data_IF_132895295886
#
_entry.id   IF_132895295886
#
_cell.length_a   1.000
_cell.length_b   1.000
_cell.length_c   1.000
_cell.angle_alpha   90.00
_cell.angle_beta   90.00
_cell.angle_gamma   90.00
#
_symmetry.space_group_name_H-M   'P 1'
#
loop_
_entity.id
_entity.type
_entity.pdbx_description
1 polymer ?
#
# COMPACT_ATOMS: atom_id res chain seq x y z
N UNK A 1 -47.32 17.77 -26.40
CA UNK A 1 -45.31 17.88 -26.58
C UNK A 1 -45.08 18.10 -24.90
N UNK A 2 -45.35 16.75 -23.87
CA UNK A 2 -45.18 16.97 -22.80
C UNK A 2 -43.97 15.63 -22.14
N UNK A 3 -43.81 14.69 -23.22
CA UNK A 3 -43.43 13.41 -23.24
C UNK A 3 -41.83 13.33 -22.11
N UNK A 4 -41.40 14.36 -22.27
CA UNK A 4 -40.09 14.39 -21.66
C UNK A 4 -39.51 15.58 -20.63
N UNK A 5 -40.62 16.18 -20.11
CA UNK A 5 -40.49 17.30 -19.13
C UNK A 5 -39.51 17.14 -17.95
N UNK A 6 -39.52 15.97 -17.30
CA UNK A 6 -38.05 15.43 -16.56
C UNK A 6 -37.29 14.70 -16.63
N UNK A 7 -37.40 14.61 -17.78
CA UNK A 7 -35.74 13.91 -18.96
C UNK A 7 -34.62 14.75 -18.28
N UNK A 8 -34.54 15.95 -18.08
CA UNK A 8 -33.11 17.59 -17.36
C UNK A 8 -32.61 16.65 -16.27
N UNK A 9 -34.26 16.24 -15.20
CA UNK A 9 -33.62 15.87 -14.47
C UNK A 9 -33.06 14.55 -13.95
N UNK A 10 -33.69 13.92 -15.03
CA UNK A 10 -33.32 12.36 -14.97
C UNK A 10 -31.90 12.21 -15.53
N UNK A 11 -31.79 12.66 -16.10
CA UNK A 11 -30.02 12.64 -16.90
C UNK A 11 -28.76 13.42 -16.41
N UNK A 12 -29.26 14.33 -15.14
CA UNK A 12 -28.75 14.68 -14.12
C UNK A 12 -28.37 13.95 -12.91
N UNK A 13 -29.70 13.17 -12.65
CA UNK A 13 -29.23 12.01 -11.46
C UNK A 13 -28.41 10.83 -12.13
N UNK A 14 -28.65 10.14 -13.58
CA UNK A 14 -27.96 9.62 -14.43
C UNK A 14 -26.32 10.08 -14.28
N UNK A 15 -26.00 10.93 -14.90
CA UNK A 15 -24.97 11.45 -14.68
C UNK A 15 -24.20 11.65 -13.14
N UNK A 16 -24.53 12.05 -12.04
CA UNK A 16 -23.98 12.11 -11.00
C UNK A 16 -23.84 10.60 -10.54
N UNK A 17 -24.34 9.57 -10.54
CA UNK A 17 -23.98 8.16 -10.15
C UNK A 17 -23.36 7.52 -11.23
N UNK A 18 -23.13 7.58 -12.82
CA UNK A 18 -22.20 7.36 -13.06
C UNK A 18 -20.67 8.09 -12.77
N UNK A 19 -20.93 9.51 -12.17
CA UNK A 19 -19.79 10.22 -11.72
C UNK A 19 -19.36 9.31 -10.47
N UNK A 20 -20.09 9.53 -9.56
CA UNK A 20 -19.65 8.98 -8.36
C UNK A 20 -19.24 7.73 -8.34
N UNK A 21 -19.48 6.73 -8.97
CA UNK A 21 -19.39 5.21 -9.74
C UNK A 21 -17.56 5.48 -10.01
N UNK A 22 -17.33 6.05 -10.61
CA UNK A 22 -16.32 6.27 -11.36
C UNK A 22 -15.30 7.10 -10.28
N UNK A 23 -15.58 7.63 -9.34
CA UNK A 23 -14.71 7.97 -8.19
C UNK A 23 -14.36 6.65 -7.54
N UNK A 24 -15.24 6.08 -7.54
CA UNK A 24 -15.67 4.92 -6.24
C UNK A 24 -14.41 3.50 -7.44
N UNK A 25 -14.62 3.12 -8.42
CA UNK A 25 -13.92 2.41 -8.38
C UNK A 25 -12.62 2.86 -9.01
N UNK A 26 -11.84 4.51 -9.02
CA UNK A 26 -10.77 4.71 -9.00
C UNK A 26 -10.48 4.53 -7.55
N UNK A 27 -10.80 4.79 -6.89
CA UNK A 27 -10.59 5.13 -4.92
C UNK A 27 -10.13 3.62 -4.71
N UNK A 28 -11.29 2.80 -4.96
CA UNK A 28 -10.88 1.39 -4.37
C UNK A 28 -9.78 0.92 -5.41
N UNK A 29 -9.60 1.08 -6.30
CA UNK A 29 -8.33 0.63 -7.07
C UNK A 29 -6.94 0.85 -6.58
N UNK A 30 -6.80 2.11 -6.39
CA UNK A 30 -5.84 2.76 -5.52
C UNK A 30 -5.14 2.12 -4.39
N UNK A 31 -7.10 2.19 -3.41
CA UNK A 31 -6.48 1.40 -2.00
C UNK A 31 -5.90 -0.01 -2.53
N UNK A 32 -6.68 -0.40 -3.46
CA UNK A 32 -5.76 -1.81 -3.35
C UNK A 32 -4.67 -2.14 -4.04
N UNK A 33 -4.25 -1.45 -4.82
CA UNK A 33 -2.90 -1.30 -5.44
C UNK A 33 -2.23 -0.75 -3.85
N UNK A 34 -2.23 -0.35 -3.04
CA UNK A 34 -1.69 0.25 -2.12
C UNK A 34 -1.14 -1.31 -0.62
N UNK A 35 -2.51 -1.49 -1.02
CA UNK A 35 -3.05 -2.72 0.36
C UNK A 35 -1.54 -3.89 -0.57
N UNK A 36 -1.49 -3.99 -1.82
CA UNK A 36 -0.84 -5.30 -2.76
C UNK A 36 0.87 -4.84 -2.72
N UNK A 37 0.79 -3.30 -2.22
CA UNK A 37 2.48 -2.81 -2.47
C UNK A 37 2.88 -3.28 -1.05
N UNK A 38 2.03 -3.04 -0.28
CA UNK A 38 2.02 -2.95 1.36
C UNK A 38 2.89 -4.59 1.36
N UNK A 39 1.93 -5.23 1.00
CA UNK A 39 2.00 -6.93 1.19
C UNK A 39 2.98 -7.50 0.82
N UNK A 40 3.59 -7.09 -0.72
CA UNK A 40 4.47 -7.21 -1.25
C UNK A 40 6.01 -6.88 -0.92
N UNK A 41 6.22 -5.94 -0.58
CA UNK A 41 7.30 -4.63 0.92
C UNK A 41 7.46 -5.82 2.07
N UNK A 42 6.57 -6.18 2.50
CA UNK A 42 6.17 -7.14 3.92
C UNK A 42 6.83 -8.08 3.40
N UNK A 43 6.37 -8.56 2.60
CA UNK A 43 7.43 -10.24 1.77
C UNK A 43 9.17 -10.08 1.57
N UNK A 44 9.34 -8.90 1.04
CA UNK A 44 10.55 -8.39 0.58
C UNK A 44 11.41 -8.20 1.67
N UNK A 45 10.90 -7.78 2.62
CA UNK A 45 11.20 -7.61 4.28
C UNK A 45 11.29 -8.48 5.16
N UNK A 46 10.34 -9.63 5.22
CA UNK A 46 10.14 -10.62 6.01
C UNK A 46 11.22 -11.72 5.16
N UNK A 47 11.56 -11.89 4.03
CA UNK A 47 12.57 -12.65 3.09
C UNK A 47 14.19 -12.20 3.73
N UNK A 48 14.09 -10.85 3.47
CA UNK A 48 15.38 -9.88 3.86
C UNK A 48 16.28 -10.51 5.38
N UNK A 49 15.50 -10.01 6.11
CA UNK A 49 15.56 -10.07 7.61
C UNK A 49 15.64 -11.55 8.11
N UNK A 50 15.05 -12.70 7.88
CA UNK A 50 14.57 -13.96 8.44
C UNK A 50 15.62 -14.94 7.66
N UNK A 51 15.80 -14.38 6.15
CA UNK A 51 16.80 -16.01 5.37
C UNK A 51 18.13 -15.01 5.20
N UNK A 52 18.06 -13.70 5.31
CA UNK A 52 19.44 -13.35 5.11
C UNK A 52 19.60 -13.32 3.67
N UNK A 53 18.70 -12.72 2.87
CA UNK A 53 18.71 -12.70 1.17
C UNK A 53 18.52 -11.25 1.38
N UNK A 54 20.51 -10.88 0.66
CA UNK A 54 20.96 -9.54 0.45
C UNK A 54 19.99 -8.58 -0.72
N UNK A 55 20.52 -7.21 -0.77
CA UNK A 55 19.95 -6.50 -1.83
C UNK A 55 19.39 -6.79 -3.23
N UNK A 56 20.52 -8.40 -3.74
CA UNK A 56 20.23 -8.57 -5.18
C UNK A 56 18.99 -9.27 -5.64
N UNK A 57 17.89 -9.57 -4.07
CA UNK A 57 16.99 -10.25 -4.19
C UNK A 57 15.81 -9.66 -4.77
N UNK A 58 16.08 -8.15 -4.72
CA UNK A 58 14.91 -7.44 -5.58
C UNK A 58 15.24 -7.04 -6.78
N UNK A 59 16.24 -6.85 -7.65
CA UNK A 59 16.37 -7.16 -9.08
C UNK A 59 15.97 -8.16 -9.60
N UNK A 60 16.32 -9.14 -8.73
CA UNK A 60 15.75 -10.95 -9.51
C UNK A 60 14.26 -10.91 -9.46
N UNK A 61 14.02 -10.61 -8.22
CA UNK A 61 12.26 -10.34 -8.39
C UNK A 61 11.73 -9.56 -9.21
N UNK A 62 12.36 -8.66 -9.52
CA UNK A 62 11.49 -7.18 -10.70
C UNK A 62 11.79 -8.15 -12.11
N UNK A 63 13.09 -8.59 -12.20
CA UNK A 63 13.08 -10.01 -13.85
C UNK A 63 11.66 -10.79 -13.66
N UNK A 64 12.12 -11.28 -12.49
CA UNK A 64 10.64 -12.31 -12.54
C UNK A 64 9.45 -12.59 -12.77
N UNK A 65 9.23 -11.25 -12.10
CA UNK A 65 7.91 -10.45 -11.97
C UNK A 65 7.32 -10.30 -13.11
N UNK A 66 7.72 -9.04 -14.24
CA UNK A 66 8.01 -9.03 -15.51
C UNK A 66 7.69 -9.71 -16.30
N UNK A 67 8.72 -10.96 -15.86
CA UNK A 67 8.53 -12.41 -16.97
C UNK A 67 7.24 -13.16 -16.65
N UNK A 68 6.49 -13.23 -15.45
CA UNK A 68 5.84 -13.64 -14.85
C UNK A 68 4.44 -13.17 -15.22
N UNK A 69 4.26 -11.98 -15.76
CA UNK A 69 3.51 -10.89 -15.87
C UNK A 69 3.55 -10.06 -16.60
N UNK A 70 3.87 -10.27 -18.07
CA UNK A 70 3.61 -9.33 -19.35
C UNK A 70 2.89 -8.09 -19.25
N UNK A 71 3.56 -7.00 -19.18
CA UNK A 71 2.24 -5.82 -19.14
C UNK A 71 1.98 -5.31 -17.84
N UNK A 72 2.42 -5.67 -16.97
CA UNK A 72 2.30 -5.30 -15.34
C UNK A 72 3.32 -4.28 -15.33
N UNK A 73 2.81 -3.14 -14.43
CA UNK A 73 3.71 -1.67 -14.24
C UNK A 73 3.64 -1.54 -12.84
N UNK A 74 5.14 -1.42 -12.42
CA UNK A 74 4.73 -0.60 -10.78
C UNK A 74 5.77 -2.08 -10.52
N UNK A 75 6.49 -2.66 -11.07
CA UNK A 75 7.37 -3.82 -9.98
C UNK A 75 8.97 -3.78 -10.77
N UNK A 76 9.30 -2.52 -10.95
CA UNK A 76 10.60 -2.81 -11.34
C UNK A 76 11.53 -2.25 -9.96
N UNK A 77 13.07 -2.78 -9.44
CA UNK A 77 13.54 -2.56 -8.58
C UNK A 77 13.41 -1.64 -7.78
N UNK A 78 13.39 -0.51 -8.37
CA UNK A 78 13.31 0.89 -7.42
C UNK A 78 12.07 1.01 -6.87
N UNK A 79 10.65 0.43 -7.53
CA UNK A 79 9.68 0.43 -6.88
C UNK A 79 9.62 -0.65 -6.04
N UNK A 80 10.07 -1.62 -6.03
CA UNK A 80 9.88 -3.10 -5.32
C UNK A 80 10.93 -2.66 -3.97
N UNK A 81 12.09 -1.67 -4.39
CA UNK A 81 12.86 -0.95 -2.55
C UNK A 81 11.94 -0.20 -2.04
N UNK A 82 10.77 0.83 -3.09
CA UNK A 82 10.33 1.94 -2.67
C UNK A 82 8.89 0.94 -1.52
N UNK A 83 8.62 0.03 -1.84
CA UNK A 83 7.57 -0.99 -1.45
C UNK A 83 8.14 -1.53 0.04
N UNK A 84 9.26 -1.74 -0.21
CA UNK A 84 10.12 -2.45 1.70
C UNK A 84 9.97 -1.06 2.16
N UNK A 85 10.81 0.26 1.96
CA UNK A 85 10.53 1.81 2.48
C UNK A 85 8.87 1.92 2.96
N UNK A 86 8.19 1.65 2.38
CA UNK A 86 6.69 2.01 2.38
C UNK A 86 6.00 0.74 4.21
N UNK A 87 6.77 0.04 3.95
CA UNK A 87 6.11 -1.16 4.94
C UNK A 87 7.12 -0.45 6.70
N UNK A 88 8.14 -0.28 6.08
CA UNK A 88 9.12 0.20 7.24
C UNK A 88 8.75 1.49 7.58
N UNK A 89 8.16 2.42 6.95
CA UNK A 89 7.82 3.99 7.56
C UNK A 89 6.09 3.61 8.02
N UNK A 90 5.38 2.69 7.73
CA UNK A 90 4.31 1.90 8.71
C UNK A 90 4.26 1.42 9.38
N UNK A 91 5.22 0.64 9.86
CA UNK A 91 5.69 -0.05 11.33
C UNK A 91 5.21 1.05 12.43
N UNK A 92 5.17 1.72 12.64
CA UNK A 92 4.89 2.02 13.87
C UNK A 92 3.25 2.24 13.83
N UNK A 93 2.41 2.61 12.74
CA UNK A 93 1.33 2.14 12.62
C UNK A 93 1.09 1.58 13.10
N UNK A 94 1.48 0.06 13.00
CA UNK A 94 0.99 -1.65 13.05
C UNK A 94 1.52 -1.79 14.81
N UNK A 95 2.74 -1.10 14.80
CA UNK A 95 3.37 -1.40 16.20
C UNK A 95 2.71 -0.92 17.61
N UNK A 96 2.29 0.33 17.51
CA UNK A 96 1.28 0.77 18.39
C UNK A 96 0.50 0.57 18.56
N UNK A 97 -0.16 -0.33 18.59
CA UNK A 97 -1.59 -1.51 18.98
C UNK A 97 -0.67 -2.56 20.22
N UNK A 98 0.06 -3.46 19.43
CA UNK A 98 1.20 -4.46 19.85
C UNK A 98 1.86 -3.64 21.28
N UNK A 99 2.53 -2.74 21.07
CA UNK A 99 3.36 -2.43 21.73
C UNK A 99 2.35 -1.55 23.22
N UNK A 100 1.68 -1.30 23.10
CA UNK A 100 0.65 -1.01 24.10
C UNK A 100 0.28 -2.05 25.29
N UNK A 101 0.58 -3.44 24.76
CA UNK A 101 0.66 -4.56 25.62
C UNK A 101 1.82 -5.28 25.90
N UNK A 102 3.12 -4.71 25.68
CA UNK A 102 4.71 -5.01 26.41
C UNK A 102 5.20 -4.80 27.23
N UNK A 103 6.51 -5.33 27.65
CA UNK A 103 7.04 -4.57 28.89
C UNK A 103 8.12 -4.25 28.20
N UNK A 104 8.79 -2.98 28.80
CA UNK A 104 9.82 -1.83 28.24
C UNK A 104 11.04 -2.42 27.95
N UNK A 105 11.24 -3.42 27.75
CA UNK A 105 12.49 -4.17 27.57
C UNK A 105 12.87 -5.25 26.56
N UNK A 106 12.99 -4.51 25.26
CA UNK A 106 13.84 -5.20 23.81
C UNK A 106 13.71 -4.29 22.50
N UNK A 107 14.75 -3.73 22.52
CA UNK A 107 15.38 -2.93 21.43
C UNK A 107 16.26 -4.01 20.85
N UNK A 108 15.54 -5.24 20.37
CA UNK A 108 16.14 -5.74 19.35
C UNK A 108 15.42 -6.15 18.50
N UNK A 109 16.35 -6.48 16.94
CA UNK A 109 15.65 -6.32 15.66
C UNK A 109 14.38 -6.63 15.27
N UNK A 110 13.29 -5.83 14.86
CA UNK A 110 11.95 -5.51 14.46
C UNK A 110 11.57 -7.46 14.30
N UNK A 111 10.85 -7.80 14.94
CA UNK A 111 10.39 -9.05 14.58
C UNK A 111 9.57 -8.99 13.29
N UNK A 112 9.46 -9.40 12.32
CA UNK A 112 8.86 -9.48 10.78
C UNK A 112 7.71 -10.27 11.08
N UNK A 113 8.00 -11.73 11.55
CA UNK A 113 6.95 -12.66 11.63
C UNK A 113 5.42 -11.67 11.55
N UNK A 114 5.39 -11.19 12.98
CA UNK A 114 4.15 -10.10 13.03
C UNK A 114 3.34 -9.26 12.20
N UNK A 115 4.64 -8.82 11.07
CA UNK A 115 3.96 -8.32 10.19
C UNK A 115 2.71 -8.94 9.08
N UNK A 116 2.86 -10.24 8.60
CA UNK A 116 2.53 -11.22 7.89
C UNK A 116 1.19 -11.58 8.49
N UNK A 117 1.21 -11.80 9.99
CA UNK A 117 0.39 -12.28 10.54
C UNK A 117 -1.07 -10.68 10.99
N UNK A 118 -0.14 -9.91 11.45
CA UNK A 118 -1.53 -8.54 11.37
C UNK A 118 -1.92 -7.68 10.13
N UNK A 119 -1.74 -8.24 8.90
CA UNK A 119 -2.07 -7.97 7.79
C UNK A 119 -3.76 -7.36 7.51
N UNK A 120 -4.38 -8.11 8.23
CA UNK A 120 -5.77 -7.35 8.55
C UNK A 120 -6.01 -6.68 9.41
N UNK A 121 -5.11 -5.96 10.54
CA UNK A 121 -5.31 -4.82 11.23
C UNK A 121 -4.67 -4.18 10.27
N UNK A 122 -3.49 -4.08 9.50
CA UNK A 122 -3.10 -3.45 8.85
C UNK A 122 -4.10 -2.43 7.96
N UNK A 123 -4.43 -3.38 6.67
CA UNK A 123 -5.37 -2.89 6.32
C UNK A 123 -6.31 -2.07 6.70
N UNK A 124 -7.43 -2.61 7.93
CA UNK A 124 -8.28 -2.03 8.73
C UNK A 124 -7.86 -0.50 8.66
N UNK A 125 -6.82 -0.13 9.62
CA UNK A 125 -6.03 0.83 9.80
C UNK A 125 -5.61 2.13 9.03
N UNK A 126 -4.86 1.51 7.79
CA UNK A 126 -4.68 1.75 6.82
C UNK A 126 -5.66 2.67 6.12
N UNK A 127 -7.00 2.10 5.38
CA UNK A 127 -8.30 2.15 4.87
C UNK A 127 -8.77 3.81 5.42
N UNK A 128 -8.43 3.89 6.84
CA UNK A 128 -9.32 4.79 7.23
C UNK A 128 -8.43 5.73 7.30
N UNK A 129 -6.72 5.96 7.24
CA UNK A 129 -5.94 6.75 7.29
C UNK A 129 -6.28 7.56 5.68
N UNK A 130 -5.68 9.01 5.86
CA UNK A 130 -5.46 9.73 4.54
C UNK A 130 -4.42 8.92 3.72
N UNK A 131 -3.80 8.18 4.11
CA UNK A 131 -2.47 7.79 2.87
C UNK A 131 -3.59 7.15 1.97
N UNK A 132 -4.05 5.85 2.21
CA UNK A 132 -5.44 5.41 1.16
C UNK A 132 -5.54 5.91 0.58
N UNK A 133 -5.87 7.06 0.85
CA UNK A 133 -6.75 8.10 -0.59
C UNK A 133 -5.65 9.06 -1.70
N UNK A 134 -4.47 8.87 -1.52
CA UNK A 134 -3.39 9.25 -2.22
C UNK A 134 -2.58 8.38 -3.22
N UNK A 135 -2.30 9.01 -4.22
CA UNK A 135 -1.83 8.21 -5.40
C UNK A 135 -0.61 7.52 -4.87
N UNK A 136 0.21 6.23 -5.61
CA UNK A 136 1.50 5.86 -5.08
C UNK A 136 2.62 6.90 -5.68
N UNK A 137 2.54 7.53 -6.05
CA UNK A 137 3.52 9.27 -6.75
C UNK A 137 3.84 9.49 -5.52
N UNK A 138 2.74 10.06 -4.41
CA UNK A 138 2.11 10.80 -3.36
C UNK A 138 3.26 10.18 -2.48
N UNK A 139 3.05 8.67 -1.95
CA UNK A 139 3.93 8.22 -1.31
C UNK A 139 5.07 8.09 -1.55
N UNK A 140 5.79 7.45 -3.09
CA UNK A 140 7.08 8.12 -2.75
C UNK A 140 7.34 9.49 -2.86
N UNK A 141 7.00 10.55 -2.77
CA UNK A 141 7.80 11.64 -2.78
C UNK A 141 7.69 11.83 -1.11
N UNK A 142 6.59 11.53 -0.25
CA UNK A 142 6.60 11.36 1.27
C UNK A 142 7.47 10.56 1.60
N UNK A 143 7.90 9.39 1.21
CA UNK A 143 9.05 8.52 1.57
C UNK A 143 10.10 8.88 1.36
N UNK A 144 10.14 9.93 0.18
CA UNK A 144 11.90 10.41 -0.01
C UNK A 144 12.02 11.47 1.06
N UNK A 145 10.94 12.21 1.83
CA UNK A 145 11.18 12.89 3.18
C UNK A 145 11.58 12.43 3.96
N UNK A 146 11.40 11.41 4.65
CA UNK A 146 10.80 10.51 5.78
C UNK A 146 12.64 10.64 6.14
N UNK A 147 13.38 11.06 6.95
CA UNK A 147 14.77 10.65 7.13
C UNK A 147 14.54 8.92 7.25
N UNK A 148 15.54 8.31 7.13
CA UNK A 148 15.70 6.88 7.23
C UNK A 148 16.34 6.84 8.77
N UNK A 149 14.96 5.76 9.48
CA UNK A 149 15.49 5.76 11.24
C UNK A 149 16.72 5.24 11.49
N UNK A 150 17.14 4.64 10.71
CA UNK A 150 18.69 3.85 10.73
C UNK A 150 20.03 4.71 10.34
N UNK A 151 19.35 6.32 10.33
CA UNK A 151 21.02 7.27 10.23
C UNK A 151 20.71 8.27 11.38
#
# INVERSE_FOLDING_TARGET
MEEFKQYPELLQRVKQQIQQAQVKVVTSANQQLLLSYWQVGSLILFFQQQQGWGAKIIDRLSADIRQAFPGVEGFSTRNLGYMKKFVMANLPLILQHPVAKLPESSQEAVDVAPILDNAENFEQLFLRSVLSKITWSHHIILLDKVKDPAQ
#
